data_IF_393556542954
#
_entry.id   IF_393556542954
#
_cell.length_a   1.000
_cell.length_b   1.000
_cell.length_c   1.000
_cell.angle_alpha   90.00
_cell.angle_beta   90.00
_cell.angle_gamma   90.00
#
_symmetry.space_group_name_H-M   'P 1'
#
loop_
_entity.id
_entity.type
_entity.pdbx_description
1 polymer ?
#
# COMPACT_ATOMS: atom_id res chain seq x y z
N UNK A 1 6.28 3.78 6.54
CA UNK A 1 7.13 4.63 6.50
C UNK A 1 6.86 6.06 5.99
N UNK A 2 7.85 6.92 5.54
CA UNK A 2 8.09 8.17 5.48
C UNK A 2 7.58 8.46 3.42
N UNK A 3 7.45 7.72 2.94
CA UNK A 3 7.12 7.28 1.33
C UNK A 3 6.06 7.82 1.00
N UNK A 4 5.60 9.11 0.28
CA UNK A 4 4.29 9.65 0.52
C UNK A 4 3.55 9.20 -0.77
N UNK A 5 2.37 8.05 -0.37
CA UNK A 5 1.34 7.37 -1.22
C UNK A 5 -0.07 7.97 -1.04
N UNK A 6 -0.67 7.87 -2.16
CA UNK A 6 -1.80 8.60 -2.05
C UNK A 6 -3.12 7.56 -1.40
N UNK A 7 -4.21 8.25 -1.22
CA UNK A 7 -5.30 7.42 -0.75
C UNK A 7 -5.80 6.70 -1.73
N UNK A 8 -6.14 5.26 -1.77
CA UNK A 8 -7.05 4.57 -2.86
C UNK A 8 -8.53 4.81 -2.13
N UNK A 9 -9.79 4.62 -3.48
CA UNK A 9 -11.35 4.77 -3.74
C UNK A 9 -11.79 4.07 -2.44
N UNK A 10 -11.32 3.20 -2.09
CA UNK A 10 -11.68 2.50 -0.50
C UNK A 10 -11.45 3.23 0.72
N UNK A 11 -10.15 4.12 0.93
CA UNK A 11 -9.51 4.79 1.83
C UNK A 11 -10.64 6.16 1.84
N UNK A 12 -11.05 6.70 0.84
CA UNK A 12 -12.10 8.03 0.61
C UNK A 12 -12.98 7.42 0.79
N UNK A 13 -13.62 6.53 1.18
CA UNK A 13 -15.13 5.87 1.90
C UNK A 13 -14.62 5.86 3.29
N UNK A 14 -13.44 5.32 4.07
CA UNK A 14 -13.32 5.03 5.35
C UNK A 14 -12.84 6.52 5.85
N UNK A 15 -12.48 7.06 4.90
CA UNK A 15 -12.72 8.95 5.21
C UNK A 15 -14.03 9.83 5.37
N UNK A 16 -14.92 9.13 4.72
CA UNK A 16 -16.31 9.63 4.73
C UNK A 16 -16.99 9.31 6.05
N UNK A 17 -17.08 8.01 6.12
CA UNK A 17 -17.29 7.18 7.12
C UNK A 17 -17.13 7.88 8.74
N UNK A 18 -15.23 8.11 8.40
CA UNK A 18 -14.93 8.75 9.84
C UNK A 18 -15.12 10.28 10.13
N UNK A 19 -16.02 11.06 9.20
CA UNK A 19 -16.54 12.30 9.04
C UNK A 19 -17.74 12.35 9.92
N UNK A 20 -18.51 11.44 9.69
CA UNK A 20 -19.87 10.76 10.29
C UNK A 20 -19.63 10.29 11.67
N UNK A 21 -18.76 9.51 12.04
CA UNK A 21 -18.41 9.52 13.95
C UNK A 21 -17.93 10.92 14.33
N UNK A 22 -17.12 11.75 13.30
CA UNK A 22 -16.84 12.95 14.06
C UNK A 22 -18.43 13.95 14.27
N UNK A 23 -19.00 13.86 13.63
CA UNK A 23 -20.39 15.30 13.12
C UNK A 23 -20.33 15.91 14.80
N UNK A 24 -20.66 15.29 15.92
CA UNK A 24 -21.28 15.26 16.70
C UNK A 24 -20.19 15.74 17.80
N UNK A 25 -19.17 15.64 17.48
CA UNK A 25 -18.31 15.75 18.49
C UNK A 25 -17.35 16.99 18.43
N UNK A 26 -17.43 17.55 19.77
CA UNK A 26 -16.68 18.79 19.86
C UNK A 26 -14.96 19.10 19.09
N UNK A 27 -14.34 19.28 18.57
CA UNK A 27 -12.81 19.52 18.46
C UNK A 27 -12.37 21.00 18.61
N UNK A 28 -11.66 21.25 19.26
CA UNK A 28 -10.82 22.30 19.66
C UNK A 28 -9.69 22.69 18.54
N UNK A 29 -8.72 21.85 18.00
CA UNK A 29 -7.88 22.11 16.99
C UNK A 29 -7.80 20.59 16.57
N UNK A 30 -7.18 20.26 15.23
CA UNK A 30 -6.65 19.81 14.12
C UNK A 30 -5.26 19.58 14.22
N UNK A 31 -4.35 18.25 14.34
CA UNK A 31 -3.02 18.22 13.92
C UNK A 31 -2.90 16.79 13.37
N UNK A 32 -2.09 16.89 12.35
CA UNK A 32 -1.45 16.02 11.47
C UNK A 32 -0.19 15.70 11.10
N UNK A 33 0.36 14.68 11.08
CA UNK A 33 1.31 14.35 10.78
C UNK A 33 1.19 15.13 9.26
N UNK A 34 2.50 15.35 8.76
CA UNK A 34 2.74 16.28 7.66
C UNK A 34 2.84 15.06 5.99
N UNK A 35 2.74 13.97 6.26
CA UNK A 35 2.14 12.99 5.23
C UNK A 35 0.63 12.92 4.37
N UNK A 36 1.22 13.00 3.18
CA UNK A 36 -0.33 13.33 2.44
C UNK A 36 -1.71 12.84 2.80
N UNK A 37 -1.08 11.03 2.61
CA UNK A 37 -2.72 10.21 3.97
C UNK A 37 -3.20 10.64 5.02
N UNK A 38 -2.28 11.10 5.43
CA UNK A 38 -2.85 11.42 6.95
C UNK A 38 -3.19 13.26 7.20
N UNK A 39 -3.03 13.71 6.34
CA UNK A 39 -3.70 15.26 6.29
C UNK A 39 -5.00 15.32 5.16
N UNK A 40 -5.25 14.56 4.26
CA UNK A 40 -5.97 13.82 3.40
C UNK A 40 -6.97 13.09 4.13
N UNK A 41 -6.60 12.39 5.63
CA UNK A 41 -7.66 11.80 6.13
C UNK A 41 -8.07 13.31 7.42
N UNK A 42 -7.61 13.69 7.72
CA UNK A 42 -7.87 14.87 8.64
C UNK A 42 -8.79 15.75 7.96
N UNK A 43 -8.71 15.41 6.65
CA UNK A 43 -10.25 16.48 6.00
C UNK A 43 -11.42 16.09 6.85
N UNK A 44 -11.43 14.65 7.05
CA UNK A 44 -12.53 14.53 8.02
C UNK A 44 -13.34 14.98 9.21
N UNK A 45 -12.34 16.30 9.75
CA UNK A 45 -12.61 16.44 10.95
C UNK A 45 -12.44 18.25 10.74
N UNK A 46 -11.04 18.30 10.14
CA UNK A 46 -10.99 20.29 10.34
C UNK A 46 -12.03 20.56 9.14
N UNK A 47 -12.21 19.77 7.89
CA UNK A 47 -13.17 20.74 7.05
C UNK A 47 -14.88 20.99 7.60
N UNK A 48 -15.05 19.55 8.22
CA UNK A 48 -16.54 19.75 8.42
C UNK A 48 -16.75 20.49 10.67
N UNK A 49 -15.43 21.03 10.89
CA UNK A 49 -15.60 21.57 11.83
C UNK A 49 -15.51 23.08 11.71
N UNK A 50 -14.86 23.66 10.55
CA UNK A 50 -14.41 24.49 10.18
C UNK A 50 -12.77 24.93 10.55
N UNK A 51 -12.23 24.03 11.15
CA UNK A 51 -10.98 24.20 12.21
C UNK A 51 -9.92 24.30 10.47
N UNK A 52 -8.72 25.20 11.17
CA UNK A 52 -7.58 24.75 10.57
C UNK A 52 -6.72 23.61 11.04
N UNK A 53 -6.13 23.11 9.61
CA UNK A 53 -4.99 21.55 9.80
C UNK A 53 -3.44 22.32 10.39
N UNK A 54 -3.27 21.99 11.22
CA UNK A 54 -1.70 22.22 11.76
C UNK A 54 -1.08 20.73 11.66
N UNK A 55 0.39 20.94 11.06
CA UNK A 55 1.10 19.79 11.10
C UNK A 55 2.49 19.72 11.42
N UNK A 56 2.33 18.50 12.11
CA UNK A 56 3.33 17.86 13.01
C UNK A 56 4.02 17.02 12.81
N UNK A 57 5.90 17.05 12.12
CA UNK A 57 6.23 16.37 12.25
C UNK A 57 6.86 15.11 13.18
N UNK A 58 6.28 15.21 14.20
CA UNK A 58 6.51 14.31 15.51
C UNK A 58 5.21 13.52 15.65
N UNK A 59 4.37 13.67 14.67
CA UNK A 59 3.15 12.58 14.49
C UNK A 59 3.34 11.92 13.31
N UNK A 60 4.04 11.53 13.01
CA UNK A 60 4.63 11.08 11.35
C UNK A 60 5.34 8.96 11.68
N UNK A 61 4.79 8.33 10.71
CA UNK A 61 5.17 7.15 10.86
C UNK A 61 6.52 6.69 11.25
N UNK A 62 7.10 5.35 11.63
CA UNK A 62 8.25 5.24 11.83
C UNK A 62 9.27 5.59 10.86
N UNK A 63 10.30 6.00 10.73
CA UNK A 63 11.03 6.19 9.47
C UNK A 63 12.20 4.83 9.51
N UNK A 64 11.30 4.40 7.69
CA UNK A 64 12.26 3.43 7.34
C UNK A 64 13.54 3.28 6.15
N UNK A 65 13.44 4.48 6.46
CA UNK A 65 15.36 4.95 5.96
C UNK A 65 15.69 4.24 4.48
N UNK A 66 16.41 3.74 4.35
CA UNK A 66 16.88 2.41 3.13
C UNK A 66 16.16 1.55 2.39
N UNK A 67 14.89 1.09 3.31
CA UNK A 67 13.58 0.32 2.88
C UNK A 67 12.62 1.53 2.55
N UNK A 68 12.64 2.49 2.24
CA UNK A 68 11.69 3.62 2.22
C UNK A 68 11.71 3.06 0.67
N UNK A 69 9.76 3.04 -0.04
CA UNK A 69 9.58 2.65 -1.65
C UNK A 69 10.23 1.46 -1.89
N UNK A 70 10.50 0.78 -1.10
CA UNK A 70 10.33 -0.56 -1.37
C UNK A 70 9.36 -1.84 -1.11
N UNK A 71 9.30 -2.57 -2.31
CA UNK A 71 7.85 -3.56 -1.79
C UNK A 71 8.60 -4.67 -0.61
N UNK A 72 7.51 -4.85 -0.21
CA UNK A 72 7.79 -5.79 1.06
C UNK A 72 8.54 -7.57 0.70
N UNK A 73 7.83 -7.87 -0.89
CA UNK A 73 8.64 -8.95 -1.09
C UNK A 73 10.26 -8.41 -1.52
N UNK A 74 10.86 -7.20 -1.67
CA UNK A 74 12.03 -7.23 -1.84
C UNK A 74 12.71 -7.10 -1.21
N UNK A 75 12.56 -7.08 0.70
CA UNK A 75 12.58 -6.67 1.60
C UNK A 75 12.78 -8.15 2.20
N UNK A 76 11.58 -9.03 1.78
CA UNK A 76 12.05 -10.43 2.16
C UNK A 76 12.84 -10.88 1.64
N UNK A 77 13.36 -11.31 0.60
CA UNK A 77 14.40 -11.41 -0.57
C UNK A 77 15.86 -11.45 0.48
N UNK A 78 16.26 -9.80 0.70
CA UNK A 78 17.03 -8.83 0.61
C UNK A 78 17.42 -8.93 2.17
N UNK A 79 16.43 -8.59 2.89
CA UNK A 79 16.86 -8.61 4.28
C UNK A 79 15.97 -9.48 5.41
N UNK A 80 15.75 -10.29 4.91
CA UNK A 80 14.80 -11.26 5.50
C UNK A 80 14.57 -10.84 7.03
N UNK A 81 15.75 -11.26 7.53
CA UNK A 81 15.84 -11.30 9.19
C UNK A 81 15.41 -9.99 9.67
N UNK A 82 15.66 -8.80 9.44
CA UNK A 82 15.40 -7.47 9.60
C UNK A 82 13.94 -7.16 9.38
N UNK A 83 13.20 -7.86 8.32
CA UNK A 83 11.60 -8.02 8.15
C UNK A 83 11.34 -8.47 9.07
N UNK A 84 11.81 -9.86 9.67
CA UNK A 84 10.97 -10.38 11.09
C UNK A 84 11.46 -9.23 12.24
N UNK A 85 12.20 -8.56 12.06
CA UNK A 85 12.34 -7.79 13.34
C UNK A 85 11.42 -6.76 13.14
N UNK A 86 11.37 -6.11 12.03
CA UNK A 86 9.71 -5.65 12.15
C UNK A 86 9.04 -5.58 12.48
N UNK A 87 8.68 -7.23 11.67
CA UNK A 87 6.84 -7.33 12.25
C UNK A 87 6.57 -7.84 13.33
N UNK A 88 8.05 -7.98 14.65
CA UNK A 88 7.79 -8.54 15.86
C UNK A 88 8.02 -7.75 16.68
N UNK A 89 7.83 -6.07 15.97
CA UNK A 89 8.59 -4.99 16.48
C UNK A 89 9.91 -5.52 17.68
N UNK A 90 11.10 -5.84 17.12
CA UNK A 90 12.03 -6.17 17.75
C UNK A 90 12.91 -4.79 18.64
N UNK A 91 13.50 -5.48 19.61
CA UNK A 91 14.38 -3.73 20.10
C UNK A 91 15.46 -3.76 19.07
N UNK A 92 15.97 -5.26 18.20
CA UNK A 92 16.93 -5.41 17.69
C UNK A 92 16.43 -4.63 15.97
N UNK A 93 15.80 -4.43 15.62
CA UNK A 93 15.31 -3.92 14.27
C UNK A 93 15.99 -2.57 14.11
N UNK A 94 16.75 -2.63 13.12
CA UNK A 94 17.58 -1.51 12.61
C UNK A 94 17.40 -1.53 10.77
N UNK A 95 17.50 0.16 10.38
CA UNK A 95 17.57 0.07 9.26
C UNK A 95 18.52 1.40 8.41
N UNK A 96 19.30 1.24 7.89
CA UNK A 96 20.07 2.60 7.51
C UNK A 96 19.20 3.92 7.86
N UNK A 97 19.29 4.87 8.41
CA UNK A 97 18.99 6.06 7.96
C UNK A 97 17.57 6.00 8.71
N UNK A 98 16.96 4.93 9.05
CA UNK A 98 15.28 5.05 9.76
C UNK A 98 15.59 4.79 10.94
N UNK A 99 14.44 5.64 11.72
CA UNK A 99 13.80 5.24 12.95
C UNK A 99 14.09 3.70 13.80
N UNK A 100 14.39 3.15 15.18
CA UNK A 100 13.89 2.03 15.98
C UNK A 100 12.65 2.05 16.88
N UNK A 101 11.99 1.10 16.73
CA UNK A 101 10.78 1.56 17.82
C UNK A 101 11.11 2.12 18.92
N UNK A 102 11.85 2.05 19.51
CA UNK A 102 11.84 2.85 20.74
C UNK A 102 12.09 4.52 20.60
N UNK A 103 12.86 4.45 19.63
CA UNK A 103 12.80 6.04 19.14
C UNK A 103 11.24 6.75 18.75
N UNK A 104 10.64 5.81 17.92
CA UNK A 104 8.93 6.16 17.62
C UNK A 104 8.48 6.13 18.94
N UNK A 105 8.51 5.76 19.87
CA UNK A 105 7.92 5.68 20.61
C UNK A 105 7.91 7.00 22.01
N UNK A 106 9.62 7.12 21.90
CA UNK A 106 9.30 8.50 22.71
C UNK A 106 8.62 9.25 22.01
N UNK A 107 9.22 9.45 20.56
CA UNK A 107 8.63 10.92 19.60
C UNK A 107 7.29 10.95 19.59
N UNK A 108 6.59 9.81 20.01
CA UNK A 108 5.14 10.04 19.86
C UNK A 108 4.79 10.41 21.08
N UNK A 109 4.91 9.59 22.23
CA UNK A 109 4.64 10.38 23.21
C UNK A 109 5.12 11.55 23.73
N UNK A 110 6.25 12.15 23.25
CA UNK A 110 6.51 13.70 23.74
C UNK A 110 5.95 14.21 23.19
N UNK A 111 5.62 14.18 21.57
CA UNK A 111 4.61 14.95 20.82
C UNK A 111 3.25 14.76 21.31
N UNK A 112 2.60 14.07 21.84
CA UNK A 112 1.13 13.74 22.14
C UNK A 112 1.23 14.41 23.65
N UNK A 113 2.03 14.47 24.30
CA UNK A 113 2.29 15.29 25.81
C UNK A 113 2.07 16.82 25.35
N UNK A 114 3.13 17.51 24.48
CA UNK A 114 3.08 18.47 24.41
C UNK A 114 2.29 19.25 23.89
N UNK A 115 1.80 18.50 22.54
CA UNK A 115 0.47 19.04 21.83
C UNK A 115 -0.95 19.14 22.78
N UNK A 116 -1.45 18.52 23.96
CA UNK A 116 -2.06 17.77 25.16
C UNK A 116 -1.49 19.17 26.20
N UNK A 117 -0.25 19.62 26.66
CA UNK A 117 -0.34 20.41 27.64
C UNK A 117 -0.22 22.18 26.32
N UNK A 118 -0.43 22.05 25.30
CA UNK A 118 -0.68 23.66 24.43
C UNK A 118 -1.92 23.56 24.49
N UNK A 119 -2.81 22.61 25.15
CA UNK A 119 -4.47 22.92 25.11
C UNK A 119 -5.09 22.27 26.02
N UNK A 120 -4.90 22.82 27.07
CA UNK A 120 -5.68 22.78 28.39
C UNK A 120 -6.95 22.50 29.00
N UNK A 121 -7.94 21.47 28.82
CA UNK A 121 -9.38 21.56 29.07
C UNK A 121 -10.13 21.30 27.53
N UNK A 122 -8.92 21.39 26.67
CA UNK A 122 -9.21 20.83 24.58
C UNK A 122 -9.78 19.61 24.46
N UNK A 123 -10.50 19.28 23.76
CA UNK A 123 -10.03 18.69 22.70
C UNK A 123 -9.81 18.60 21.53
N UNK A 124 -8.63 17.75 21.35
CA UNK A 124 -8.08 17.75 20.02
C UNK A 124 -7.91 16.78 19.20
N UNK A 125 -8.11 16.66 17.79
CA UNK A 125 -8.10 15.35 16.73
C UNK A 125 -6.71 15.33 16.91
N UNK A 126 -5.44 14.28 16.79
CA UNK A 126 -4.38 13.70 16.25
C UNK A 126 -4.39 12.75 14.99
N UNK A 127 -4.00 13.05 13.92
CA UNK A 127 -3.72 12.06 12.76
C UNK A 127 -2.40 11.66 12.43
N UNK A 128 -2.36 10.15 12.80
CA UNK A 128 -0.86 9.74 12.85
C UNK A 128 -1.01 8.26 12.07
N UNK A 129 -0.07 7.62 12.29
CA UNK A 129 -0.04 6.39 11.31
C UNK A 129 0.26 4.87 12.06
N UNK A 130 -0.55 3.71 11.81
CA UNK A 130 -0.56 2.36 12.03
C UNK A 130 0.67 1.96 13.05
N UNK A 131 1.90 1.66 13.08
CA UNK A 131 3.08 1.72 13.56
C UNK A 131 3.18 2.86 14.48
N UNK A 132 3.27 3.84 14.27
CA UNK A 132 3.64 5.24 15.21
C UNK A 132 2.34 5.52 16.71
N UNK A 133 0.93 4.73 16.87
CA UNK A 133 0.24 4.93 16.71
C UNK A 133 0.38 3.66 18.07
N UNK A 134 0.69 2.94 17.30
CA UNK A 134 0.56 1.44 18.35
C UNK A 134 2.03 1.37 18.86
N UNK A 135 3.53 2.24 18.82
CA UNK A 135 4.12 2.45 19.47
C UNK A 135 3.88 3.68 20.94
N UNK A 136 3.08 4.14 20.57
CA UNK A 136 2.27 4.84 21.22
C UNK A 136 1.54 4.61 22.37
N UNK A 137 0.87 3.42 22.00
CA UNK A 137 -0.52 2.67 22.88
C UNK A 137 0.75 1.66 24.00
N UNK A 138 2.07 1.37 22.93
CA UNK A 138 2.84 0.38 23.78
C UNK A 138 3.62 1.40 25.12
N UNK A 139 4.02 2.88 24.47
CA UNK A 139 4.79 3.99 25.56
C UNK A 139 4.09 4.14 26.35
N UNK A 140 2.82 4.15 26.34
CA UNK A 140 1.72 4.46 27.85
C UNK A 140 1.31 3.60 28.42
N UNK A 141 1.61 2.09 28.10
CA UNK A 141 1.67 1.30 28.78
C UNK A 141 2.99 0.85 29.91
N UNK A 142 4.28 1.48 29.12
CA UNK A 142 5.23 0.74 29.64
C UNK A 142 6.04 -0.15 29.47
N UNK A 143 5.32 -0.59 27.71
CA UNK A 143 5.74 -1.68 27.00
C UNK A 143 6.86 -1.36 26.37
N UNK A 144 8.33 -1.57 26.12
CA UNK A 144 9.58 -1.56 25.76
C UNK A 144 9.03 -2.30 23.71
N UNK A 145 9.96 -2.07 22.95
CA UNK A 145 9.84 -2.83 22.01
C UNK A 145 10.02 -4.34 22.25
N UNK A 146 9.73 -5.23 21.29
CA UNK A 146 9.14 -6.55 21.53
C UNK A 146 8.50 -6.85 22.36
N UNK A 147 8.26 -5.89 23.67
CA UNK A 147 6.67 -6.08 23.76
C UNK A 147 5.19 -6.09 23.40
N UNK A 148 5.45 -5.50 22.05
CA UNK A 148 4.29 -4.93 21.38
C UNK A 148 3.41 -5.90 20.65
N UNK A 149 3.64 -7.26 21.09
CA UNK A 149 3.14 -8.11 19.98
C UNK A 149 1.67 -8.57 20.20
N UNK A 150 1.46 -8.28 21.30
CA UNK A 150 -0.07 -8.78 21.97
C UNK A 150 -0.70 -7.17 22.15
N UNK A 151 -0.28 -6.35 21.52
CA UNK A 151 -1.00 -5.09 21.07
C UNK A 151 -1.48 -5.26 19.56
N UNK A 152 -3.45 -4.94 19.28
CA UNK A 152 -3.66 -5.55 18.38
C UNK A 152 -3.52 -4.28 17.07
N UNK A 153 -3.58 -5.06 15.87
CA UNK A 153 -3.52 -3.63 15.07
C UNK A 153 -4.59 -3.18 14.70
N UNK A 154 -4.68 -1.55 14.20
CA UNK A 154 -5.48 -0.78 14.17
C UNK A 154 -5.98 -1.15 12.92
N UNK A 155 -7.77 -0.14 12.70
CA UNK A 155 -7.89 -0.78 11.34
C UNK A 155 -7.42 0.92 10.91
N UNK A 156 -7.59 1.49 9.09
CA UNK A 156 -7.62 2.62 8.59
C UNK A 156 -8.73 3.29 8.99
N UNK A 157 -8.12 5.00 9.69
CA UNK A 157 -9.13 5.56 10.29
C UNK A 157 -9.99 5.01 11.82
N UNK A 158 -9.29 4.09 12.38
CA UNK A 158 -9.58 3.57 13.96
C UNK A 158 -9.15 4.69 14.91
N UNK A 159 -10.04 4.92 15.72
CA UNK A 159 -9.54 5.74 16.69
C UNK A 159 -9.64 5.18 18.05
N UNK A 160 -8.27 6.74 18.65
CA UNK A 160 -8.08 6.18 20.25
C UNK A 160 -8.38 7.00 20.47
N UNK A 161 -9.14 7.30 21.50
CA UNK A 161 -9.20 8.18 22.92
C UNK A 161 -8.12 8.01 24.21
N UNK A 162 -7.59 9.31 24.49
CA UNK A 162 -7.12 9.57 25.62
C UNK A 162 -7.25 10.70 26.60
N UNK A 163 -7.46 10.39 27.64
CA UNK A 163 -7.32 11.52 28.28
C UNK A 163 -5.74 12.12 28.78
N UNK A 164 -5.44 13.12 28.80
CA UNK A 164 -4.15 13.44 29.14
C UNK A 164 -4.37 14.93 30.45
N UNK A 165 -3.55 14.58 31.30
CA UNK A 165 -3.79 15.61 32.70
C UNK A 165 -2.15 15.69 33.08
N UNK A 166 -1.20 16.48 32.48
CA UNK A 166 0.00 16.71 32.90
C UNK A 166 0.93 15.17 31.77
N UNK A 167 1.54 14.77 32.94
CA UNK A 167 2.12 13.78 32.43
C UNK A 167 1.54 12.41 32.43
N UNK A 168 0.09 11.79 33.26
CA UNK A 168 -0.83 11.35 33.38
C UNK A 168 -1.32 11.18 32.20
N UNK A 169 -1.85 9.96 31.57
CA UNK A 169 -2.35 9.47 30.70
C UNK A 169 -3.49 8.40 30.73
N UNK A 170 -5.16 8.68 30.69
CA UNK A 170 -5.96 7.56 30.84
C UNK A 170 -6.24 7.16 29.25
N UNK A 171 -5.88 5.92 28.66
CA UNK A 171 -6.56 5.36 27.66
C UNK A 171 -8.21 5.21 27.86
N UNK A 172 -9.18 5.84 27.22
CA UNK A 172 -10.76 5.68 27.09
C UNK A 172 -11.27 4.53 26.49
N UNK A 173 -10.42 4.35 25.13
CA UNK A 173 -10.68 3.57 24.49
C UNK A 173 -9.75 3.44 23.16
N UNK A 174 -9.43 2.30 22.68
CA UNK A 174 -8.35 2.11 21.37
C UNK A 174 -9.00 1.50 19.97
N UNK A 175 -8.51 1.95 19.36
CA UNK A 175 -8.20 0.92 18.10
C UNK A 175 -9.95 0.58 17.43
N UNK A 176 -10.77 1.60 17.63
CA UNK A 176 -12.21 1.89 17.57
C UNK A 176 -12.59 1.83 16.24
N UNK A 177 -12.55 1.04 15.04
CA UNK A 177 -13.04 1.61 14.33
C UNK A 177 -15.08 0.89 14.10
N UNK A 178 -15.85 0.98 14.67
CA UNK A 178 -16.89 0.57 14.66
C UNK A 178 -18.28 1.55 13.49
N UNK A 179 -17.28 2.78 13.42
CA UNK A 179 -17.87 3.47 12.15
C UNK A 179 -17.58 2.99 10.80
N UNK A 180 -16.86 1.36 10.66
CA UNK A 180 -16.55 1.07 9.43
C UNK A 180 -17.21 -0.02 8.66
N UNK A 181 -17.99 -0.08 8.59
CA UNK A 181 -18.98 -1.19 7.80
C UNK A 181 -17.58 -2.00 7.68
N UNK A 182 -17.98 -3.70 7.61
CA UNK A 182 -17.06 -4.90 6.98
C UNK A 182 -16.58 -4.55 5.44
N UNK A 183 -17.43 -4.20 4.58
CA UNK A 183 -16.89 -3.75 3.21
C UNK A 183 -16.11 -2.83 3.04
N UNK A 184 -16.01 -1.85 3.58
CA UNK A 184 -14.99 -0.71 3.88
C UNK A 184 -13.80 -0.94 4.72
N UNK A 185 -13.93 -2.10 6.25
CA UNK A 185 -12.97 -2.06 6.78
C UNK A 185 -11.78 -2.98 6.29
N UNK A 186 -10.39 -2.17 6.16
CA UNK A 186 -9.59 -2.95 5.79
C UNK A 186 -9.21 -4.17 6.44
N UNK A 187 -8.88 -4.18 7.94
CA UNK A 187 -9.18 -5.46 8.85
C UNK A 187 -9.66 -6.73 8.38
N UNK A 188 -11.44 -6.26 8.52
CA UNK A 188 -11.91 -7.71 8.26
C UNK A 188 -11.84 -8.10 6.63
N UNK A 189 -11.07 -7.51 5.73
CA UNK A 189 -10.81 -7.96 4.44
C UNK A 189 -9.59 -7.96 4.26
N UNK A 190 -8.15 -7.76 5.24
CA UNK A 190 -7.43 -8.69 4.91
C UNK A 190 -7.21 -9.66 5.49
N UNK A 191 -6.37 -10.89 5.50
CA UNK A 191 -6.58 -12.34 5.98
C UNK A 191 -4.45 -12.23 6.81
N UNK A 192 -3.75 -11.83 6.42
CA UNK A 192 -2.51 -11.79 7.43
C UNK A 192 -2.23 -11.59 8.44
N UNK A 193 -3.09 -10.76 9.32
CA UNK A 193 -2.99 -10.62 10.58
C UNK A 193 -4.10 -12.01 11.07
N UNK A 194 -4.84 -12.65 10.42
CA UNK A 194 -5.38 -13.69 11.12
C UNK A 194 -4.09 -15.24 11.29
N UNK A 195 -3.71 -15.31 10.16
CA UNK A 195 -3.03 -16.52 9.89
C UNK A 195 -1.17 -16.44 10.26
N UNK A 196 -1.65 -16.52 12.25
CA UNK A 196 -0.17 -16.14 12.63
C UNK A 196 0.63 -17.68 12.43
N UNK A 197 0.65 -18.35 11.57
CA UNK A 197 0.82 -19.84 11.96
C UNK A 197 2.41 -19.59 10.84
N UNK A 198 3.03 -18.73 10.64
CA UNK A 198 4.28 -18.68 10.11
C UNK A 198 4.49 -18.75 8.44
N UNK A 199 3.16 -18.77 7.87
CA UNK A 199 3.12 -19.18 6.40
C UNK A 199 2.81 -17.46 5.65
N UNK A 200 2.71 -17.04 6.41
CA UNK A 200 2.05 -15.32 5.10
C UNK A 200 3.05 -14.58 4.98
N UNK A 201 4.40 -15.37 4.56
CA UNK A 201 5.01 -14.45 4.24
C UNK A 201 5.49 -14.07 2.67
N UNK A 202 4.25 -15.12 2.16
CA UNK A 202 4.16 -15.64 0.42
C UNK A 202 3.44 -14.37 0.27
N UNK A 203 3.04 -13.63 0.98
CA UNK A 203 1.62 -12.96 0.19
C UNK A 203 2.29 -11.62 -0.47
N UNK A 204 3.53 -11.28 -0.99
CA UNK A 204 4.09 -10.32 -1.66
C UNK A 204 5.03 -10.72 -3.08
N UNK A 205 4.60 -10.41 -3.70
CA UNK A 205 5.78 -10.05 -4.91
C UNK A 205 6.64 -8.81 -5.11
N UNK A 206 8.17 -9.39 -5.32
CA UNK A 206 8.99 -8.36 -5.70
C UNK A 206 9.15 -8.40 -7.24
N UNK A 207 9.48 -6.94 -8.04
CA UNK A 207 9.42 -6.91 -9.17
C UNK A 207 10.91 -6.94 -9.53
N UNK A 208 11.83 -7.60 -10.88
CA UNK A 208 12.85 -7.82 -11.36
C UNK A 208 12.90 -7.18 -13.14
N UNK A 209 13.49 -6.43 -13.85
CA UNK A 209 14.15 -6.28 -14.83
C UNK A 209 13.82 -7.52 -16.01
N UNK A 210 13.14 -7.79 -16.62
CA UNK A 210 13.17 -9.02 -17.45
C UNK A 210 14.29 -8.65 -18.87
N UNK A 211 15.40 -9.48 -19.19
CA UNK A 211 16.55 -8.86 -20.09
C UNK A 211 15.82 -9.88 -21.35
N UNK A 212 15.24 -9.09 -21.88
CA UNK A 212 14.41 -9.87 -23.44
C UNK A 212 15.81 -9.91 -24.06
N UNK A 213 16.85 -9.89 -24.10
CA UNK A 213 17.95 -10.48 -24.96
C UNK A 213 17.95 -12.09 -24.40
N UNK A 214 18.39 -11.80 -23.80
CA UNK A 214 18.83 -13.34 -22.67
C UNK A 214 17.74 -14.14 -22.32
N UNK A 215 16.83 -13.62 -21.59
CA UNK A 215 15.50 -14.64 -21.23
C UNK A 215 14.01 -14.30 -21.39
N UNK A 216 13.98 -14.02 -23.59
CA UNK A 216 13.08 -13.75 -24.66
C UNK A 216 11.89 -14.79 -24.43
N UNK A 217 12.70 -16.17 -24.01
CA UNK A 217 12.03 -17.23 -23.41
C UNK A 217 10.75 -16.98 -22.66
N UNK A 218 11.27 -16.60 -21.79
CA UNK A 218 10.49 -16.64 -20.37
C UNK A 218 8.40 -15.66 -20.95
N UNK A 219 9.33 -14.26 -21.53
CA UNK A 219 8.43 -13.69 -21.79
C UNK A 219 7.56 -14.56 -23.14
N UNK A 220 8.14 -15.39 -24.09
CA UNK A 220 7.30 -15.73 -25.14
C UNK A 220 6.33 -17.07 -24.46
N UNK A 221 6.78 -17.42 -23.66
CA UNK A 221 6.33 -18.82 -22.70
C UNK A 221 4.74 -18.39 -22.38
N UNK A 222 5.07 -17.30 -21.63
CA UNK A 222 3.77 -16.55 -20.93
C UNK A 222 3.38 -15.65 -21.71
N UNK A 223 3.25 -15.64 -22.91
CA UNK A 223 2.67 -14.93 -24.09
C UNK A 223 1.97 -15.93 -24.45
N UNK A 224 2.59 -17.27 -24.94
CA UNK A 224 1.69 -18.02 -25.30
C UNK A 224 0.64 -18.93 -24.63
N UNK A 225 1.15 -18.75 -23.14
CA UNK A 225 -0.03 -19.60 -22.17
C UNK A 225 -1.34 -18.60 -22.18
N UNK A 226 -0.88 -17.33 -22.07
CA UNK A 226 -2.01 -16.15 -22.08
C UNK A 226 -3.09 -16.59 -23.35
N UNK A 227 -2.51 -16.53 -24.62
CA UNK A 227 -2.70 -16.69 -25.62
C UNK A 227 -3.74 -18.31 -25.69
N UNK A 228 -3.23 -19.15 -25.23
CA UNK A 228 -3.85 -20.17 -25.28
C UNK A 228 -5.33 -20.30 -24.28
N UNK A 229 -5.16 -19.60 -23.15
CA UNK A 229 -6.43 -19.31 -22.08
C UNK A 229 -7.62 -18.61 -22.69
N UNK A 230 -7.49 -17.65 -23.63
CA UNK A 230 -8.23 -17.10 -24.18
C UNK A 230 -8.62 -17.45 -25.40
N UNK A 231 -8.06 -17.53 -26.24
CA UNK A 231 -8.01 -18.04 -27.82
C UNK A 231 -8.49 -19.58 -28.06
N UNK A 232 -7.84 -20.36 -27.04
CA UNK A 232 -7.46 -21.73 -26.99
C UNK A 232 -6.21 -22.21 -27.71
N UNK A 233 -5.80 -23.82 -28.03
CA UNK A 233 -5.58 -24.10 -28.22
C UNK A 233 -5.30 -23.80 -30.26
N UNK A 234 -6.75 -24.00 -30.75
CA UNK A 234 -6.31 -24.19 -32.29
C UNK A 234 -5.93 -22.83 -32.90
N UNK A 235 -6.51 -21.44 -32.11
CA UNK A 235 -6.36 -20.08 -32.73
C UNK A 235 -4.32 -19.68 -33.18
N UNK A 236 -4.07 -19.69 -34.10
CA UNK A 236 -2.85 -19.44 -34.36
C UNK A 236 -2.18 -18.16 -33.37
N UNK A 237 -0.66 -18.56 -32.76
CA UNK A 237 0.42 -17.58 -32.13
C UNK A 237 1.23 -17.06 -32.77
N UNK A 238 0.59 -15.83 -32.87
CA UNK A 238 2.33 -14.93 -33.68
C UNK A 238 2.57 -14.29 -32.48
N UNK A 239 3.60 -15.42 -32.34
CA UNK A 239 4.54 -15.16 -30.77
C UNK A 239 5.85 -14.10 -31.22
N UNK A 240 6.13 -13.88 -32.61
CA UNK A 240 7.35 -13.24 -33.03
C UNK A 240 6.99 -11.60 -32.64
N UNK A 241 5.61 -11.44 -33.48
CA UNK A 241 4.85 -9.98 -33.13
C UNK A 241 4.92 -9.92 -31.85
N UNK A 242 4.31 -10.55 -30.91
CA UNK A 242 4.54 -9.74 -29.57
C UNK A 242 6.05 -9.53 -28.78
N UNK A 243 6.74 -10.57 -29.22
CA UNK A 243 8.19 -9.99 -28.84
C UNK A 243 9.12 -8.94 -29.19
N UNK A 244 8.60 -8.64 -30.56
CA UNK A 244 8.67 -7.43 -31.14
C UNK A 244 8.40 -6.27 -30.22
N UNK A 245 7.31 -6.15 -30.51
CA UNK A 245 6.90 -5.02 -29.36
C UNK A 245 7.05 -4.73 -28.20
N UNK A 246 7.26 -6.05 -27.26
CA UNK A 246 8.20 -6.10 -26.01
C UNK A 246 9.73 -5.87 -26.36
N UNK A 247 10.18 -6.13 -27.11
CA UNK A 247 11.58 -5.58 -27.53
C UNK A 247 11.65 -4.15 -27.64
N UNK A 248 10.80 -3.57 -28.47
CA UNK A 248 10.43 -2.24 -28.85
C UNK A 248 10.11 -1.21 -27.53
N UNK A 249 9.41 -2.06 -26.27
CA UNK A 249 8.93 -1.39 -25.19
C UNK A 249 10.50 -1.48 -24.34
N UNK A 250 11.10 -2.36 -24.41
CA UNK A 250 12.26 -2.58 -23.94
C UNK A 250 13.46 -2.07 -23.72
N UNK A 251 13.69 -1.46 -25.21
CA UNK A 251 14.68 -0.94 -25.57
C UNK A 251 14.52 0.34 -24.84
N UNK A 252 13.41 1.16 -24.80
CA UNK A 252 12.93 2.39 -25.03
C UNK A 252 13.34 2.53 -22.97
N UNK A 253 13.32 1.58 -22.04
CA UNK A 253 13.28 1.52 -20.75
C UNK A 253 13.77 0.19 -20.09
N UNK A 254 14.75 -0.45 -20.34
CA UNK A 254 15.01 -1.59 -19.87
C UNK A 254 15.16 -2.53 -18.14
N UNK A 255 15.23 -1.01 -17.74
CA UNK A 255 15.38 -1.50 -15.95
C UNK A 255 13.52 -1.13 -15.91
N UNK A 256 12.96 -1.54 -16.08
CA UNK A 256 11.01 -0.57 -16.01
C UNK A 256 9.92 -1.30 -17.03
N UNK A 257 10.01 -1.36 -18.18
CA UNK A 257 9.36 -1.85 -19.43
C UNK A 257 8.75 -3.05 -19.62
N UNK A 258 10.09 -3.92 -18.92
CA UNK A 258 9.37 -5.53 -19.20
C UNK A 258 9.58 -5.79 -17.71
N UNK A 259 9.05 -6.80 -17.32
CA UNK A 259 9.10 -6.74 -15.53
C UNK A 259 8.56 -8.51 -15.22
N UNK A 260 9.33 -9.48 -14.59
CA UNK A 260 8.68 -9.96 -13.75
C UNK A 260 8.58 -9.64 -12.81
N UNK A 261 7.33 -10.67 -11.87
CA UNK A 261 6.92 -10.31 -10.98
C UNK A 261 7.23 -11.78 -10.20
N UNK A 262 7.72 -11.61 -8.67
CA UNK A 262 8.85 -12.45 -8.56
C UNK A 262 8.12 -13.12 -7.21
N UNK A 263 7.60 -14.15 -6.57
CA UNK A 263 7.29 -14.69 -5.25
C UNK A 263 8.45 -16.04 -4.87
N UNK A 264 9.15 -15.50 -3.93
CA UNK A 264 10.54 -15.55 -3.68
C UNK A 264 11.63 -15.83 -4.77
N UNK A 265 11.84 -16.71 -5.40
CA UNK A 265 12.91 -17.56 -6.35
C UNK A 265 11.86 -17.19 -7.84
N UNK A 266 10.54 -17.93 -7.74
CA UNK A 266 10.35 -18.20 -8.68
C UNK A 266 9.15 -16.76 -9.34
N UNK A 267 9.20 -17.41 -10.67
CA UNK A 267 8.32 -16.16 -11.45
C UNK A 267 7.14 -16.90 -11.63
N UNK A 268 6.61 -15.55 -11.01
CA UNK A 268 4.68 -15.61 -10.77
C UNK A 268 3.95 -14.89 -11.68
N UNK A 269 5.02 -14.21 -12.42
CA UNK A 269 3.95 -13.58 -13.68
C UNK A 269 4.94 -12.36 -14.25
N UNK A 270 4.42 -12.02 -15.48
CA UNK A 270 5.04 -10.74 -16.53
C UNK A 270 4.14 -9.78 -16.37
N UNK A 271 4.94 -8.47 -16.52
CA UNK A 271 4.00 -7.01 -16.34
C UNK A 271 4.97 -6.71 -17.67
N UNK A 272 4.55 -5.71 -18.89
CA UNK A 272 4.83 -5.26 -19.67
C UNK A 272 3.91 -3.85 -20.21
N UNK A 273 5.05 -2.77 -19.86
CA UNK A 273 4.68 -1.76 -19.81
C UNK A 273 5.28 -1.04 -20.85
N UNK A 274 3.98 0.14 -21.48
CA UNK A 274 4.52 1.33 -23.15
C UNK A 274 4.90 2.38 -22.32
N UNK A 275 5.99 3.06 -22.09
CA UNK A 275 6.46 3.88 -21.31
C UNK A 275 5.78 5.21 -22.24
N UNK A 276 5.52 5.43 -24.19
CA UNK A 276 5.36 6.15 -24.69
C UNK A 276 3.65 6.27 -25.21
N UNK A 277 3.25 4.98 -25.44
CA UNK A 277 1.98 5.34 -25.82
C UNK A 277 0.51 5.76 -24.50
N UNK A 278 0.19 6.43 -25.42
CA UNK A 278 -0.78 7.37 -24.18
C UNK A 278 -0.15 8.32 -23.30
N UNK A 279 1.22 9.01 -23.78
CA UNK A 279 2.05 9.59 -22.86
C UNK A 279 1.82 11.00 -22.75
N UNK A 280 1.02 11.17 -24.06
CA UNK A 280 0.99 12.98 -24.14
C UNK A 280 -0.77 13.65 -23.43
N UNK A 281 -1.66 11.73 -23.12
CA UNK A 281 -2.96 11.84 -22.80
C UNK A 281 -2.87 11.47 -20.79
N UNK A 282 -1.81 11.10 -20.46
CA UNK A 282 -1.62 11.52 -19.02
C UNK A 282 -1.79 9.51 -18.76
N UNK A 283 -1.64 9.20 -19.77
CA UNK A 283 -2.62 7.72 -19.83
C UNK A 283 -1.17 6.85 -19.77
N UNK A 284 -0.96 6.12 -18.81
CA UNK A 284 0.21 4.48 -18.68
C UNK A 284 -0.68 3.59 -19.23
N UNK A 285 0.05 2.72 -20.53
CA UNK A 285 -0.78 1.75 -21.16
C UNK A 285 -0.14 0.31 -21.05
N UNK A 286 -0.69 -0.88 -20.13
CA UNK A 286 -0.38 -2.11 -20.42
C UNK A 286 -0.65 -2.79 -21.16
N UNK A 287 0.66 -3.23 -21.90
CA UNK A 287 0.27 -4.34 -23.22
C UNK A 287 -0.03 -5.51 -23.05
N UNK A 288 0.94 -6.19 -21.63
CA UNK A 288 0.35 -7.45 -21.08
C UNK A 288 0.48 -7.35 -19.50
N UNK A 289 -0.15 -8.21 -19.14
CA UNK A 289 -0.76 -8.74 -17.45
C UNK A 289 -0.77 -9.82 -17.49
N UNK A 290 0.28 -10.64 -16.72
CA UNK A 290 0.06 -12.10 -16.86
C UNK A 290 0.63 -12.26 -15.71
N UNK A 291 -0.59 -13.74 -14.82
CA UNK A 291 -0.19 -14.11 -13.78
C UNK A 291 0.10 -15.59 -14.33
N UNK A 292 0.72 -16.24 -13.83
CA UNK A 292 1.01 -17.73 -13.81
C UNK A 292 -0.01 -18.64 -13.37
N UNK A 293 -0.23 -19.70 -13.86
CA UNK A 293 -1.55 -20.30 -13.20
C UNK A 293 -1.32 -20.62 -12.06
N UNK A 294 -0.05 -21.56 -11.47
CA UNK A 294 0.28 -21.74 -10.42
C UNK A 294 -0.06 -20.89 -8.62
N UNK A 295 -0.14 -19.42 -9.13
CA UNK A 295 -0.11 -18.11 -8.51
C UNK A 295 -1.77 -17.50 -8.78
N UNK A 296 -2.36 -18.14 -9.78
CA UNK A 296 -3.38 -17.37 -9.50
C UNK A 296 -4.71 -17.24 -8.54
N UNK A 297 -5.30 -16.77 -8.04
CA UNK A 297 -6.49 -16.70 -6.88
C UNK A 297 -5.88 -16.67 -5.75
N UNK A 298 -4.39 -16.13 -5.68
CA UNK A 298 -3.90 -16.18 -3.98
C UNK A 298 -4.28 -14.31 -3.86
N UNK A 299 -4.87 -13.68 -4.74
CA UNK A 299 -4.73 -12.20 -4.46
C UNK A 299 -3.73 -11.75 -5.51
N UNK A 300 -2.46 -11.52 -5.46
CA UNK A 300 -1.33 -11.37 -6.22
C UNK A 300 -1.58 -10.30 -7.52
N UNK A 301 -2.32 -10.78 -8.39
CA UNK A 301 -2.63 -10.08 -9.30
C UNK A 301 -2.95 -8.58 -9.41
N UNK A 302 -3.29 -8.16 -7.97
CA UNK A 302 -3.25 -6.45 -7.66
C UNK A 302 -2.43 -5.78 -7.87
N UNK A 303 -0.86 -6.47 -7.58
CA UNK A 303 0.43 -6.37 -6.99
C UNK A 303 1.27 -5.94 -8.53
N UNK A 304 0.65 -6.54 -9.50
CA UNK A 304 1.12 -5.98 -10.96
C UNK A 304 0.33 -4.67 -10.90
N UNK A 305 -0.93 -4.52 -11.03
CA UNK A 305 -1.07 -3.04 -10.88
C UNK A 305 -0.69 -2.07 -10.08
N UNK A 306 -0.05 -2.38 -8.85
CA UNK A 306 0.38 -1.71 -8.28
C UNK A 306 1.81 -1.32 -8.90
N UNK A 307 2.40 -2.12 -9.53
CA UNK A 307 3.85 -2.00 -9.98
C UNK A 307 3.45 -0.79 -10.85
N UNK A 308 2.26 -1.17 -11.83
CA UNK A 308 2.30 0.08 -13.18
C UNK A 308 2.09 1.33 -12.49
N UNK A 309 1.51 1.25 -11.30
CA UNK A 309 1.03 2.66 -10.96
C UNK A 309 1.89 3.19 -10.63
N UNK A 310 3.19 2.38 -9.82
CA UNK A 310 4.35 2.86 -9.29
C UNK A 310 5.16 3.45 -10.31
N UNK A 311 5.59 2.70 -11.42
CA UNK A 311 5.99 2.82 -12.79
C UNK A 311 5.61 4.33 -13.33
N UNK A 312 4.29 4.59 -13.57
CA UNK A 312 3.65 5.50 -14.43
C UNK A 312 3.57 6.62 -13.83
N UNK A 313 3.43 6.86 -12.36
CA UNK A 313 3.30 7.71 -11.47
C UNK A 313 4.20 8.97 -11.84
N UNK A 314 5.50 8.78 -11.10
CA UNK A 314 6.66 9.64 -11.73
C UNK A 314 6.70 10.04 -12.85
N UNK A 315 5.79 9.87 -13.72
CA UNK A 315 6.43 9.92 -14.95
C UNK A 315 4.51 11.18 -15.51
N UNK A 316 4.01 11.15 -14.59
CA UNK A 316 2.57 12.26 -14.57
C UNK A 316 1.80 11.20 -15.28
N UNK A 317 1.82 10.39 -15.04
CA UNK A 317 1.14 9.17 -15.41
C UNK A 317 -0.54 9.24 -14.57
N UNK A 318 -1.61 9.64 -14.58
CA UNK A 318 -2.67 9.86 -13.72
C UNK A 318 -3.95 8.78 -13.55
N UNK A 319 -3.68 7.78 -15.02
CA UNK A 319 -4.94 6.90 -15.84
C UNK A 319 -3.87 5.39 -16.36
N UNK A 320 -4.36 4.22 -16.15
CA UNK A 320 -3.99 3.37 -16.55
C UNK A 320 -4.92 3.14 -17.75
N UNK A 321 -4.24 2.30 -18.83
CA UNK A 321 -5.22 2.03 -19.90
C UNK A 321 -4.78 0.67 -20.53
N UNK A 322 -5.62 -0.98 -20.76
CA UNK A 322 -5.34 -1.66 -21.54
C UNK A 322 -6.34 -2.26 -22.15
N UNK A 323 -5.86 -3.34 -22.41
CA UNK A 323 -6.68 -4.20 -23.77
C UNK A 323 -7.41 -5.18 -23.34
N UNK A 324 -8.20 -6.13 -22.69
CA UNK A 324 -8.71 -7.38 -22.22
C UNK A 324 -9.86 -7.76 -23.59
N UNK A 325 -9.70 -9.38 -24.11
CA UNK A 325 -10.11 -10.16 -24.84
C UNK A 325 -11.76 -9.86 -24.58
N UNK A 326 -12.65 -9.56 -25.18
CA UNK A 326 -14.21 -9.69 -25.20
C UNK A 326 -14.57 -10.95 -24.56
N UNK A 327 -13.94 -12.14 -24.48
CA UNK A 327 -14.86 -13.23 -23.94
C UNK A 327 -13.62 -13.41 -22.15
N UNK A 328 -12.51 -12.79 -22.25
CA UNK A 328 -12.19 -13.10 -21.09
C UNK A 328 -12.64 -12.44 -19.49
N UNK A 329 -13.92 -12.93 -19.02
CA UNK A 329 -14.69 -12.58 -18.41
C UNK A 329 -13.75 -12.70 -16.62
N UNK A 330 -13.08 -13.34 -16.89
CA UNK A 330 -11.63 -13.62 -15.52
C UNK A 330 -11.37 -12.34 -15.43
N UNK A 331 -10.41 -11.87 -15.91
CA UNK A 331 -9.97 -10.44 -16.03
C UNK A 331 -10.62 -9.57 -16.68
N UNK A 332 -11.93 -9.24 -17.19
CA UNK A 332 -12.84 -8.21 -16.80
C UNK A 332 -13.22 -8.12 -15.37
N UNK A 333 -13.69 -9.08 -14.82
CA UNK A 333 -13.87 -9.04 -12.97
C UNK A 333 -12.77 -8.79 -12.64
N UNK A 334 -11.71 -8.85 -12.86
CA UNK A 334 -10.80 -8.63 -12.21
C UNK A 334 -10.11 -6.99 -12.15
N UNK A 335 -10.38 -6.84 -13.21
CA UNK A 335 -10.12 -5.34 -13.82
C UNK A 335 -11.08 -3.99 -12.76
N UNK A 336 -12.80 -4.32 -12.89
CA UNK A 336 -13.51 -3.78 -12.94
C UNK A 336 -13.23 -3.73 -10.73
N UNK A 337 -13.20 -4.64 -10.57
CA UNK A 337 -13.54 -4.99 -9.19
C UNK A 337 -11.70 -3.58 -8.80
N UNK A 338 -11.00 -3.53 -9.39
CA UNK A 338 -9.62 -2.39 -9.22
C UNK A 338 -10.12 -0.98 -9.69
N UNK A 339 -11.75 -0.76 -10.57
CA UNK A 339 -11.96 0.60 -10.69
C UNK A 339 -11.59 1.31 -12.15
N UNK A 340 -10.96 -0.05 -12.96
CA UNK A 340 -11.20 -0.15 -14.59
C UNK A 340 -12.67 -0.12 -14.61
N UNK A 341 -13.06 0.65 -15.75
CA UNK A 341 -13.87 0.52 -17.12
C UNK A 341 -14.13 0.49 -18.61
N UNK A 342 -14.90 -0.09 -18.92
CA UNK A 342 -15.13 -0.52 -20.70
C UNK A 342 -14.93 0.99 -21.30
N UNK A 343 -14.12 1.43 -21.65
CA UNK A 343 -14.08 2.44 -22.72
C UNK A 343 -14.73 2.20 -24.13
N UNK A 344 -14.39 1.20 -24.55
CA UNK A 344 -14.82 0.95 -26.52
C UNK A 344 -14.07 -0.74 -26.30
N UNK A 345 -14.00 -0.76 -27.74
CA UNK A 345 -13.47 -2.11 -28.43
C UNK A 345 -12.59 -1.49 -29.36
N UNK A 346 -11.29 -2.50 -29.21
CA UNK A 346 -10.44 -1.99 -29.97
C UNK A 346 -10.49 -2.85 -31.40
N UNK A 347 -10.09 -2.49 -32.72
CA UNK A 347 -10.52 -3.61 -33.97
C UNK A 347 -9.61 -4.73 -33.98
#
# INVERSE_FOLDING_TARGET
GWYNSLITDNGYRQIAALRGRFADIHIDAVYSSDLFRTMTTAKAVYLSHGLELHTDPGLREISLGAWEDKPWGELERCDAMNLIRFNHSSPDFRVEGGETFAQVQARLKGTVLRLAAAHPGQTIALFSHGTAIRCLQAALRGLGPGEMDGLGHSDNTAVTCLEVEGERTRTVFENDNSHLPDEISTLARQRWWKERDGTSGDANLWFRPLNLKKEGTVYRTARHEAWQDVNGPAVPFDGDAFQRDALRCWKRAPERAVMCAMQRDETAGLLQMDLDRGAAEGVGYIPFLYMDPAHRRQGLGVQLLGQAVSTYRPLGRDRLRLCCAPDNGIAQRFYQKYGFVKMGEEP
#
